data_IF_222098021095
#
_entry.id   IF_222098021095
#
_cell.length_a   1.000
_cell.length_b   1.000
_cell.length_c   1.000
_cell.angle_alpha   90.00
_cell.angle_beta   90.00
_cell.angle_gamma   90.00
#
_symmetry.space_group_name_H-M   'P 1'
#
loop_
_entity.id
_entity.type
_entity.pdbx_description
1 polymer ?
#
# COMPACT_ATOMS: atom_id res chain seq x y z
N UNK A 1 -13.13 -40.08 -7.68
CA UNK A 1 -11.47 -39.09 -7.22
C UNK A 1 -10.92 -39.20 -6.10
N UNK A 2 -10.00 -39.24 -6.29
CA UNK A 2 -8.98 -39.91 -4.66
C UNK A 2 -8.90 -38.36 -3.78
N UNK A 3 -9.50 -38.39 -2.32
CA UNK A 3 -9.81 -37.12 -1.42
C UNK A 3 -8.55 -36.50 -1.31
N UNK A 4 -7.63 -37.33 -0.96
CA UNK A 4 -6.12 -36.50 -1.11
C UNK A 4 -5.79 -35.96 -2.34
N UNK A 5 -6.18 -36.10 -3.54
CA UNK A 5 -5.47 -35.06 -4.33
C UNK A 5 -6.45 -33.73 -4.47
N UNK A 6 -8.01 -33.98 -3.39
CA UNK A 6 -9.04 -33.00 -3.19
C UNK A 6 -7.84 -31.86 -2.50
N UNK A 7 -7.75 -32.53 -1.40
CA UNK A 7 -7.03 -31.86 -0.09
C UNK A 7 -5.82 -30.52 -0.67
N UNK A 8 -4.84 -31.85 -1.41
CA UNK A 8 -3.80 -30.81 -1.92
C UNK A 8 -3.88 -29.39 -3.00
N UNK A 9 -5.50 -29.74 -3.90
CA UNK A 9 -5.51 -28.78 -4.65
C UNK A 9 -6.16 -27.04 -3.62
N UNK A 10 -6.62 -27.73 -2.98
CA UNK A 10 -7.47 -26.79 -1.76
C UNK A 10 -6.24 -26.06 -1.32
N UNK A 11 -5.72 -26.52 -0.55
CA UNK A 11 -4.20 -26.34 -0.23
C UNK A 11 -3.21 -25.25 -1.06
N UNK A 12 -3.22 -25.65 -1.91
CA UNK A 12 -2.14 -24.81 -2.66
C UNK A 12 -3.12 -23.52 -2.97
N UNK A 13 -4.39 -23.64 -3.25
CA UNK A 13 -5.11 -22.17 -3.94
C UNK A 13 -5.43 -21.47 -2.40
N UNK A 14 -5.20 -21.71 -1.50
CA UNK A 14 -5.70 -21.12 -0.32
C UNK A 14 -3.76 -20.36 0.10
N UNK A 15 -3.00 -21.04 0.04
CA UNK A 15 -1.28 -20.62 -0.15
C UNK A 15 -1.04 -19.78 -0.94
N UNK A 16 -1.64 -19.97 -2.30
CA UNK A 16 -1.66 -18.67 -3.13
C UNK A 16 -2.46 -17.64 -2.97
N UNK A 17 -3.13 -17.42 -2.63
CA UNK A 17 -3.98 -16.28 -1.92
C UNK A 17 -3.62 -15.47 -0.76
N UNK A 18 -3.21 -16.72 -0.39
CA UNK A 18 -2.18 -16.04 1.28
C UNK A 18 -1.31 -14.92 0.63
N UNK A 19 -0.20 -15.52 -0.54
CA UNK A 19 1.14 -14.53 -0.77
C UNK A 19 0.41 -12.99 -1.19
N UNK A 20 -0.93 -13.09 -1.69
CA UNK A 20 -1.46 -11.88 -2.18
C UNK A 20 -2.15 -10.76 -1.41
N UNK A 21 -2.66 -10.80 -0.32
CA UNK A 21 -2.88 -10.84 0.58
C UNK A 21 -2.07 -10.13 1.54
N UNK A 22 -0.80 -10.21 1.78
CA UNK A 22 0.41 -9.43 2.39
C UNK A 22 -0.14 -7.87 2.71
N UNK A 23 -0.12 -7.74 4.29
CA UNK A 23 -0.25 -6.33 4.41
C UNK A 23 1.51 -5.44 4.89
N UNK A 24 2.35 -6.78 4.89
CA UNK A 24 3.86 -6.38 4.86
C UNK A 24 4.49 -5.40 3.87
N UNK A 25 4.16 -5.12 3.16
CA UNK A 25 4.99 -3.89 2.12
C UNK A 25 3.94 -2.57 2.18
N UNK A 26 3.23 -2.57 3.62
CA UNK A 26 3.09 -1.19 4.13
C UNK A 26 3.36 -0.82 5.09
N UNK A 27 3.71 -2.06 6.09
CA UNK A 27 4.36 -2.07 7.65
C UNK A 27 6.16 -1.61 7.11
N UNK A 28 6.77 -1.69 5.91
CA UNK A 28 8.11 -1.52 5.66
C UNK A 28 8.18 0.15 5.54
N UNK A 29 6.86 1.19 5.50
CA UNK A 29 7.67 2.43 5.76
C UNK A 29 7.16 3.12 6.92
N UNK A 30 6.77 2.14 7.93
CA UNK A 30 7.21 3.01 9.27
C UNK A 30 8.31 3.20 9.56
N UNK A 31 7.88 4.94 10.34
CA UNK A 31 9.16 5.50 10.86
C UNK A 31 10.35 5.90 9.66
N UNK A 32 9.90 5.31 8.55
CA UNK A 32 10.88 5.78 7.33
C UNK A 32 10.43 7.42 6.88
N UNK A 33 11.35 8.17 6.53
CA UNK A 33 11.13 9.31 5.93
C UNK A 33 10.11 9.31 4.77
N UNK A 34 8.93 10.24 4.77
CA UNK A 34 8.30 10.37 3.19
C UNK A 34 9.63 10.41 1.81
N UNK A 35 9.14 9.24 1.04
CA UNK A 35 9.57 9.54 -0.38
C UNK A 35 9.50 10.88 -0.83
N UNK A 36 10.77 10.98 -1.38
CA UNK A 36 10.70 11.98 -2.63
C UNK A 36 9.75 11.58 -3.32
N UNK A 37 8.46 12.24 -3.80
CA UNK A 37 7.39 12.46 -4.59
C UNK A 37 7.38 13.73 -5.19
N UNK A 38 7.63 13.52 -6.66
CA UNK A 38 6.86 15.01 -7.14
C UNK A 38 5.62 14.90 -7.83
N UNK A 39 4.67 15.61 -6.66
CA UNK A 39 3.30 16.13 -6.93
C UNK A 39 3.19 16.71 -8.12
N UNK A 40 1.97 16.24 -8.68
CA UNK A 40 1.81 17.23 -10.28
C UNK A 40 1.51 18.87 -9.70
N UNK A 41 0.35 18.85 -8.07
CA UNK A 41 0.26 20.02 -8.14
C UNK A 41 -0.27 19.50 -6.21
N UNK A 42 -0.26 21.12 -5.49
CA UNK A 42 -0.99 20.95 -4.24
C UNK A 42 -1.96 21.47 -4.64
N UNK A 43 -3.07 21.28 -5.39
CA UNK A 43 -4.46 22.25 -5.40
C UNK A 43 -5.23 22.23 -4.13
N UNK A 44 -5.40 23.32 -3.98
CA UNK A 44 -6.27 24.00 -2.86
C UNK A 44 -5.58 24.05 -1.23
N UNK A 45 -3.82 24.76 -1.38
CA UNK A 45 -3.18 25.03 -0.60
C UNK A 45 -2.38 25.97 -1.26
N UNK A 46 -1.75 26.74 -0.33
CA UNK A 46 -0.89 27.55 -0.19
C UNK A 46 0.47 27.14 -0.36
N UNK A 47 0.71 26.12 -0.21
CA UNK A 47 1.96 25.53 0.13
C UNK A 47 2.35 25.14 -1.82
N UNK A 48 3.84 26.11 -1.82
CA UNK A 48 4.99 25.44 -2.51
C UNK A 48 5.22 24.53 -3.24
N UNK A 49 6.00 23.64 -1.92
CA UNK A 49 6.46 22.32 -1.63
C UNK A 49 5.87 21.62 -0.33
N UNK A 50 6.02 20.20 -0.32
CA UNK A 50 5.33 19.38 0.61
C UNK A 50 6.10 19.70 1.67
N UNK A 51 7.29 20.52 2.24
CA UNK A 51 8.19 20.87 2.89
C UNK A 51 7.60 21.83 3.90
N UNK A 52 7.02 22.92 3.02
CA UNK A 52 5.64 23.54 3.89
C UNK A 52 5.51 22.80 5.13
N UNK A 53 4.98 21.71 5.08
CA UNK A 53 4.09 20.85 6.01
C UNK A 53 5.07 20.25 7.21
N UNK A 54 6.65 20.54 7.17
CA UNK A 54 7.02 20.34 7.99
C UNK A 54 6.80 20.34 9.58
N UNK A 55 6.45 19.62 10.12
CA UNK A 55 5.73 19.91 11.64
C UNK A 55 4.36 19.05 11.78
N UNK A 56 3.63 18.93 10.73
CA UNK A 56 2.42 18.65 10.79
C UNK A 56 2.32 17.28 10.50
N UNK A 57 1.34 16.76 11.10
CA UNK A 57 0.66 15.21 10.49
C UNK A 57 -0.07 15.69 8.93
N UNK A 58 0.27 14.53 8.64
CA UNK A 58 -0.23 14.38 6.89
C UNK A 58 -1.00 13.52 6.96
N UNK A 59 -1.88 13.27 6.30
CA UNK A 59 -2.49 12.21 5.62
C UNK A 59 -2.94 12.18 3.97
N UNK A 60 -2.26 11.18 3.20
CA UNK A 60 -1.65 11.22 1.96
C UNK A 60 -3.02 10.08 1.15
N UNK A 61 -3.88 9.98 0.56
CA UNK A 61 -5.06 9.68 0.31
C UNK A 61 -4.10 9.35 -1.56
N UNK A 62 -4.59 7.75 -1.48
CA UNK A 62 -4.00 7.44 -2.75
C UNK A 62 -5.36 7.00 -3.66
N UNK A 63 -5.94 7.96 -4.90
CA UNK A 63 -7.25 8.09 -5.60
C UNK A 63 -6.86 7.74 -6.87
N UNK A 64 -8.03 6.69 -7.63
CA UNK A 64 -8.26 6.81 -8.61
C UNK A 64 -9.23 6.30 -9.31
N UNK A 65 -9.38 7.40 -10.75
CA UNK A 65 -10.98 7.21 -11.05
C UNK A 65 -11.05 6.19 -12.39
N UNK A 66 -11.00 4.68 -12.33
CA UNK A 66 -10.76 3.98 -13.28
C UNK A 66 -12.02 3.00 -12.76
#
# INVERSE_FOLDING_TARGET
MNPLRRLSRSLAVLSATAVLCAPAIAQSFLNKPLPKVQLASLHQTSATSLDDFTGRALLIEFFAHW
#
